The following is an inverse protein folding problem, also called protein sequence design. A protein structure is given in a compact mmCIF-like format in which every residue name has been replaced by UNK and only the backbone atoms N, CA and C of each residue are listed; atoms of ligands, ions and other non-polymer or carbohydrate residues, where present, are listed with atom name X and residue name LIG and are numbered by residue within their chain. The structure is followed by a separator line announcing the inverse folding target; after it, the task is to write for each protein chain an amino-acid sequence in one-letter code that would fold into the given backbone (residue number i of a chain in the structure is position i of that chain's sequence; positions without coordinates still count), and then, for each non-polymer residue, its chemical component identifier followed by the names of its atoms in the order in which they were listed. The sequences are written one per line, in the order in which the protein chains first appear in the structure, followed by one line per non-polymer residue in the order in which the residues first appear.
data_IF_202457686562
#
_entry.id   IF_202457686562
#
_cell.length_a   1.000
_cell.length_b   1.000
_cell.length_c   1.000
_cell.angle_alpha   90.00
_cell.angle_beta   90.00
_cell.angle_gamma   90.00
#
_symmetry.space_group_name_H-M   'P 1'
#
loop_
_entity.id
_entity.type
_entity.pdbx_description
1 polymer ?
#
# COMPACT_ATOMS: atom_id res chain seq x y z
N UNK A 1 21.15 -10.56 0.37
CA UNK A 1 20.55 -11.48 -0.16
C UNK A 1 19.34 -11.94 0.45
N UNK A 2 18.10 -11.98 0.67
CA UNK A 2 17.10 -11.78 1.44
C UNK A 2 17.44 -13.33 2.06
N UNK A 3 17.00 -13.69 3.44
CA UNK A 3 16.72 -14.65 3.98
C UNK A 3 15.19 -15.38 3.39
N UNK A 4 16.19 -16.27 2.39
CA UNK A 4 14.63 -17.21 2.12
C UNK A 4 13.73 -18.19 2.85
N UNK A 5 13.82 -18.51 3.58
CA UNK A 5 13.74 -19.42 4.78
C UNK A 5 13.06 -18.72 5.97
N UNK A 6 13.18 -17.45 6.22
CA UNK A 6 12.38 -16.72 7.22
C UNK A 6 10.82 -16.50 6.70
N UNK A 7 10.30 -16.82 8.21
CA UNK A 7 8.24 -15.98 8.04
C UNK A 7 8.48 -14.76 8.48
N UNK A 8 8.56 -13.92 7.53
CA UNK A 8 8.44 -12.10 8.08
C UNK A 8 6.86 -11.82 7.98
N UNK A 9 6.35 -11.62 8.90
CA UNK A 9 4.76 -11.16 9.33
C UNK A 9 4.36 -10.16 8.73
N UNK A 10 3.32 -10.17 7.63
CA UNK A 10 3.21 -8.99 7.12
C UNK A 10 2.10 -7.80 8.05
N UNK A 11 2.71 -6.62 7.88
CA UNK A 11 2.29 -5.11 8.53
C UNK A 11 1.07 -5.02 7.98
N UNK A 12 0.50 -5.35 6.65
CA UNK A 12 -0.85 -4.33 6.50
C UNK A 12 -1.92 -5.64 6.64
N UNK A 13 -1.85 -7.07 7.12
CA UNK A 13 -2.44 -7.96 6.95
C UNK A 13 -2.50 -9.12 8.34
N UNK A 14 -3.57 -8.95 8.57
CA UNK A 14 -3.78 -9.58 9.80
C UNK A 14 -4.76 -10.77 9.72
N UNK A 15 -4.19 -11.84 10.15
CA UNK A 15 -4.55 -13.15 9.95
C UNK A 15 -5.93 -13.38 11.15
N UNK A 16 -6.54 -13.92 10.36
CA UNK A 16 -7.93 -14.21 10.91
C UNK A 16 -8.02 -16.08 10.88
N UNK A 17 -7.84 -16.34 11.72
CA UNK A 17 -8.53 -18.19 11.66
C UNK A 17 -10.44 -18.04 12.33
N UNK A 18 -11.13 -18.53 11.15
CA UNK A 18 -12.53 -19.13 11.94
C UNK A 18 -12.50 -20.72 12.03
N UNK A 19 -12.45 -20.71 13.26
CA UNK A 19 -11.92 -21.91 13.53
C UNK A 19 -14.07 -22.70 13.35
N UNK A 20 -14.90 -21.85 13.36
CA UNK A 20 -16.07 -22.61 13.33
C UNK A 20 -16.41 -22.75 11.70
N UNK A 21 -15.95 -22.24 10.88
CA UNK A 21 -16.14 -22.01 9.12
C UNK A 21 -15.22 -23.29 8.88
N UNK A 22 -13.72 -23.62 9.37
CA UNK A 22 -12.42 -23.85 9.34
C UNK A 22 -12.08 -23.35 8.26
N UNK A 23 -12.00 -21.39 8.48
CA UNK A 23 -11.46 -20.70 7.22
C UNK A 23 -10.63 -19.94 7.54
N UNK A 24 -9.52 -19.79 7.07
CA UNK A 24 -8.38 -18.63 7.30
C UNK A 24 -8.76 -17.73 6.16
N UNK A 25 -8.63 -16.06 6.67
CA UNK A 25 -8.62 -15.25 5.67
C UNK A 25 -7.58 -14.44 6.12
N UNK A 26 -7.00 -13.27 5.24
CA UNK A 26 -6.64 -11.88 5.98
C UNK A 26 -6.85 -10.67 5.49
N UNK A 27 -7.49 -9.73 6.63
CA UNK A 27 -8.22 -8.39 6.93
C UNK A 27 -6.90 -7.45 6.55
N UNK A 28 -7.04 -6.90 5.94
CA UNK A 28 -6.14 -5.34 5.94
C UNK A 28 -6.38 -4.18 7.01
N UNK A 29 -5.33 -4.09 7.16
CA UNK A 29 -5.12 -3.04 8.12
C UNK A 29 -4.65 -1.82 7.59
N UNK A 30 -4.97 -0.79 7.28
CA UNK A 30 -4.31 0.81 6.61
C UNK A 30 -5.12 1.42 7.94
N UNK A 31 -4.35 1.30 9.25
CA UNK A 31 -5.03 1.95 10.14
C UNK A 31 -3.30 2.83 10.53
N UNK A 32 -3.30 4.03 11.12
CA UNK A 32 -1.91 4.88 11.51
C UNK A 32 -2.52 5.26 12.51
N UNK A 33 -1.26 5.59 13.51
CA UNK A 33 -1.32 6.57 14.79
C UNK A 33 -0.18 7.67 14.28
N UNK A 34 0.64 7.46 13.50
CA UNK A 34 1.53 8.95 12.89
C UNK A 34 1.42 8.99 11.56
N UNK A 35 2.43 9.82 11.61
CA UNK A 35 2.84 9.88 10.32
C UNK A 35 4.01 9.24 9.98
N UNK A 36 4.36 8.88 8.64
CA UNK A 36 5.50 7.93 8.20
C UNK A 36 5.35 6.28 8.60
N UNK A 37 4.05 6.08 8.73
CA UNK A 37 4.18 4.25 8.93
C UNK A 37 3.62 3.59 7.64
N UNK A 38 2.35 4.24 7.27
CA UNK A 38 2.21 3.65 5.56
C UNK A 38 2.27 4.70 4.29
N UNK A 39 3.04 4.29 3.57
CA UNK A 39 3.21 5.33 2.44
C UNK A 39 2.16 4.66 1.72
N UNK A 40 1.14 5.35 0.47
CA UNK A 40 0.33 4.83 -0.24
C UNK A 40 1.38 4.95 -1.58
N UNK A 41 0.91 4.57 -2.72
CA UNK A 41 1.58 4.98 -3.98
C UNK A 41 0.10 4.68 -4.95
N UNK A 42 0.56 5.62 -6.12
CA UNK A 42 -1.08 5.28 -7.04
C UNK A 42 -0.18 5.60 -8.79
N UNK A 43 -0.62 5.38 -9.24
CA UNK A 43 -0.34 5.51 -10.83
C UNK A 43 -1.50 5.82 -11.66
N UNK A 44 -1.90 7.36 -12.31
CA UNK A 44 -2.72 7.81 -12.63
C UNK A 44 -2.42 8.45 -14.36
N UNK A 45 -3.13 7.54 -15.47
CA UNK A 45 -2.68 7.78 -16.77
C UNK A 45 -3.92 9.14 -17.23
N UNK A 46 -3.01 10.16 -17.87
CA UNK A 46 -3.81 11.35 -18.31
C UNK A 46 -3.75 11.37 -20.33
N UNK A 47 -5.27 11.00 -20.45
CA UNK A 47 -4.82 11.20 -21.85
C UNK A 47 -4.77 13.04 -22.74
N UNK A 48 -4.10 13.52 -23.03
CA UNK A 48 -3.93 14.59 -23.60
C UNK A 48 -3.21 14.88 -25.06
N UNK A 49 -3.16 15.93 -25.80
CA UNK A 49 -3.12 15.93 -27.20
C UNK A 49 -1.81 15.61 -28.06
N UNK A 50 -0.87 15.74 -26.73
CA UNK A 50 0.56 15.46 -27.07
C UNK A 50 1.06 13.60 -26.25
N UNK A 51 -0.09 13.41 -26.05
CA UNK A 51 0.20 12.02 -25.93
C UNK A 51 -0.23 11.06 -24.63
N UNK A 52 0.36 10.46 -24.04
CA UNK A 52 -0.18 9.95 -22.92
C UNK A 52 0.88 10.80 -21.58
N UNK A 53 0.53 10.98 -20.10
CA UNK A 53 1.32 11.46 -19.11
C UNK A 53 0.41 10.73 -18.00
N UNK A 54 1.55 10.35 -17.44
CA UNK A 54 1.66 10.10 -16.05
C UNK A 54 1.66 10.60 -14.89
N UNK A 55 1.03 10.41 -14.05
CA UNK A 55 1.08 10.74 -12.35
C UNK A 55 1.22 9.82 -11.44
N UNK A 56 3.02 9.79 -10.93
CA UNK A 56 3.10 8.79 -9.84
C UNK A 56 3.39 9.39 -8.32
N UNK A 57 1.90 9.53 -8.07
CA UNK A 57 2.42 10.09 -6.24
C UNK A 57 2.70 9.23 -5.23
N UNK A 58 3.48 9.48 -4.07
CA UNK A 58 3.53 8.83 -2.83
C UNK A 58 3.50 9.28 -2.15
N UNK A 59 1.73 8.79 -1.16
CA UNK A 59 0.69 10.17 -0.32
C UNK A 59 1.15 9.32 1.02
N UNK A 60 1.31 10.01 2.31
CA UNK A 60 1.31 9.35 3.57
C UNK A 60 -0.20 9.13 3.97
N UNK A 61 -0.21 8.28 4.55
CA UNK A 61 -1.92 7.20 4.83
C UNK A 61 -2.14 8.53 5.92
N UNK A 62 -1.55 9.16 7.15
CA UNK A 62 -1.50 9.35 8.21
C UNK A 62 -2.79 11.06 8.01
N UNK A 63 -1.82 11.70 7.15
CA UNK A 63 -2.07 12.64 7.32
C UNK A 63 -2.32 13.14 5.55
N UNK A 64 -2.40 12.05 4.53
CA UNK A 64 -3.12 12.27 3.25
C UNK A 64 -2.49 13.51 2.49
N UNK A 65 -1.05 13.82 2.67
CA UNK A 65 -0.13 15.25 2.39
C UNK A 65 0.72 13.93 1.26
N UNK A 66 0.77 14.26 0.05
CA UNK A 66 2.24 14.03 -1.33
C UNK A 66 3.34 14.27 -0.45
N UNK A 67 4.14 13.16 -0.24
CA UNK A 67 5.18 13.08 0.55
C UNK A 67 6.59 13.01 -0.92
N UNK A 68 6.07 12.74 -2.61
CA UNK A 68 6.72 12.94 -3.16
C UNK A 68 6.09 12.21 -4.66
N UNK A 69 5.97 12.84 -5.69
CA UNK A 69 5.64 12.49 -7.34
C UNK A 69 6.66 12.48 -8.06
N UNK A 70 6.20 12.08 -9.26
CA UNK A 70 6.58 11.77 -10.47
C UNK A 70 5.86 12.26 -11.51
N UNK A 71 6.36 12.76 -12.64
CA UNK A 71 5.58 13.01 -14.02
C UNK A 71 6.55 12.47 -14.86
N UNK A 72 5.83 11.59 -15.86
CA UNK A 72 6.41 11.13 -17.55
C UNK A 72 5.36 11.22 -18.33
#
# INVERSE_FOLDING_TARGET
KGDMNGTTKNLLLNKVVDEENHKTYYERNFNTTSCNEIWLTDVSEFHIAAGKLYLSPILDLHNREIVSFNIS
#
